data_IF_583551351159
#
_entry.id   IF_583551351159
#
_cell.length_a   1.000
_cell.length_b   1.000
_cell.length_c   1.000
_cell.angle_alpha   90.00
_cell.angle_beta   90.00
_cell.angle_gamma   90.00
#
_symmetry.space_group_name_H-M   'P 1'
#
loop_
_entity.id
_entity.type
_entity.pdbx_description
1 polymer ?
#
# COMPACT_ATOMS: atom_id res chain seq x y z
N UNK A 1 26.85 26.04 4.83
CA UNK A 1 26.65 24.92 5.96
C UNK A 1 25.80 24.05 5.11
N UNK A 2 26.51 23.12 4.50
CA UNK A 2 25.97 21.86 3.82
C UNK A 2 25.41 21.30 5.17
N UNK A 3 24.05 20.41 4.53
CA UNK A 3 23.43 19.72 5.35
C UNK A 3 23.84 18.30 5.35
N UNK A 4 24.09 17.61 5.98
CA UNK A 4 24.74 16.11 6.21
C UNK A 4 23.94 14.82 5.30
N UNK A 5 25.22 14.65 4.20
CA UNK A 5 24.59 13.64 3.50
C UNK A 5 23.63 12.45 4.06
N UNK A 6 22.45 12.19 4.32
CA UNK A 6 21.89 11.20 4.70
C UNK A 6 22.24 9.49 3.68
N UNK A 7 23.14 9.40 4.52
CA UNK A 7 23.89 8.54 3.73
C UNK A 7 22.40 6.99 3.73
N UNK A 8 22.28 6.69 3.10
CA UNK A 8 21.01 5.44 2.42
C UNK A 8 21.77 4.23 3.00
N UNK A 9 20.98 3.94 4.64
CA UNK A 9 21.11 2.69 5.34
C UNK A 9 20.76 2.02 4.44
N UNK A 10 21.31 0.62 3.79
CA UNK A 10 20.47 -0.10 2.90
C UNK A 10 19.86 -0.84 4.06
N UNK A 11 18.29 -1.04 3.52
CA UNK A 11 17.58 -1.35 4.40
C UNK A 11 17.58 -3.19 4.59
N UNK A 12 18.05 -3.47 5.70
CA UNK A 12 17.99 -5.22 5.81
C UNK A 12 16.33 -5.70 4.89
N UNK A 13 16.80 -6.52 4.01
CA UNK A 13 15.96 -6.89 3.09
C UNK A 13 15.10 -8.19 3.96
N UNK A 14 15.74 -8.61 4.51
CA UNK A 14 15.16 -9.98 5.71
C UNK A 14 14.35 -9.26 6.78
N UNK A 15 15.25 -8.31 7.31
CA UNK A 15 13.71 -7.23 8.46
C UNK A 15 13.10 -6.69 8.29
N UNK A 16 12.62 -5.78 6.90
CA UNK A 16 11.78 -5.14 6.61
C UNK A 16 9.88 -6.30 6.16
N UNK A 17 10.53 -7.67 5.45
CA UNK A 17 9.29 -8.29 5.47
C UNK A 17 8.50 -8.71 7.12
N UNK A 18 9.71 -9.29 7.44
CA UNK A 18 8.67 -9.57 8.88
C UNK A 18 8.36 -8.41 10.21
N UNK A 19 8.91 -7.14 10.01
CA UNK A 19 8.12 -6.07 10.35
C UNK A 19 7.07 -5.61 9.89
N UNK A 20 7.13 -5.50 8.39
CA UNK A 20 5.50 -5.12 7.92
C UNK A 20 4.53 -6.02 8.38
N UNK A 21 4.62 -7.73 8.12
CA UNK A 21 4.24 -8.42 8.49
C UNK A 21 3.61 -8.37 10.23
N UNK A 22 4.25 -8.26 11.28
CA UNK A 22 3.93 -7.53 12.45
C UNK A 22 3.03 -6.25 12.03
N UNK A 23 3.34 -5.63 11.65
CA UNK A 23 2.00 -4.65 11.98
C UNK A 23 1.34 -4.29 10.56
N UNK A 24 1.10 -5.78 10.19
CA UNK A 24 -0.01 -5.73 9.37
C UNK A 24 -0.61 -4.80 8.17
N UNK A 25 0.70 -4.92 7.51
CA UNK A 25 0.83 -3.82 6.34
C UNK A 25 1.00 -5.05 5.04
N UNK A 26 -0.01 -5.98 4.95
CA UNK A 26 -0.23 -6.74 3.64
C UNK A 26 0.30 -6.11 2.10
N UNK A 27 -0.59 -4.76 2.07
CA UNK A 27 -0.09 -4.09 0.90
C UNK A 27 1.13 -3.03 0.81
N UNK A 28 1.74 -3.09 2.19
CA UNK A 28 3.23 -2.72 1.86
C UNK A 28 3.76 -3.82 1.25
N UNK A 29 4.28 -4.71 2.09
CA UNK A 29 4.56 -5.89 2.28
C UNK A 29 4.72 -6.68 0.52
N UNK A 30 3.94 -6.41 -0.11
CA UNK A 30 3.33 -6.85 -2.05
C UNK A 30 4.04 -5.70 -2.49
N UNK A 31 3.92 -4.57 -2.06
CA UNK A 31 4.45 -4.04 -3.31
C UNK A 31 5.64 -2.32 -2.83
N UNK A 32 6.16 -2.78 -2.19
CA UNK A 32 7.28 -2.54 -1.58
C UNK A 32 8.28 -2.57 -2.99
N UNK A 33 8.73 -3.45 -3.04
CA UNK A 33 9.80 -3.80 -3.68
C UNK A 33 10.14 -3.05 -4.72
N UNK A 34 8.68 -3.29 -5.69
CA UNK A 34 8.55 -2.73 -7.23
C UNK A 34 8.79 -1.04 -7.32
N UNK A 35 8.12 -0.39 -5.94
CA UNK A 35 8.12 0.66 -6.01
C UNK A 35 8.95 1.30 -4.93
N UNK A 36 10.02 1.00 -4.99
CA UNK A 36 11.40 1.30 -4.71
C UNK A 36 12.61 1.28 -5.68
N UNK A 37 12.25 0.47 -6.44
CA UNK A 37 12.96 0.30 -7.89
C UNK A 37 12.69 1.50 -8.87
N UNK A 38 11.19 1.68 -8.81
CA UNK A 38 10.66 3.14 -9.56
C UNK A 38 11.36 3.96 -8.22
N UNK A 39 11.41 4.31 -7.76
CA UNK A 39 11.51 5.61 -6.50
C UNK A 39 12.95 5.66 -6.97
N UNK A 40 13.93 4.76 -7.06
CA UNK A 40 15.12 4.77 -7.01
C UNK A 40 15.33 5.50 -8.14
N UNK A 41 14.67 4.81 -9.35
CA UNK A 41 15.05 4.97 -11.02
C UNK A 41 14.68 6.36 -11.05
N UNK A 42 14.18 7.16 -10.42
CA UNK A 42 12.93 8.47 -10.72
C UNK A 42 13.64 9.38 -9.82
N UNK A 43 14.64 9.37 -9.10
CA UNK A 43 15.12 10.15 -7.84
C UNK A 43 14.36 10.48 -7.25
N UNK A 44 13.13 9.30 -6.47
CA UNK A 44 12.09 10.11 -5.59
C UNK A 44 12.64 10.56 -4.26
N UNK A 45 12.00 11.41 -3.96
CA UNK A 45 12.48 11.87 -2.18
C UNK A 45 11.98 10.83 -1.47
N UNK A 46 12.46 10.17 0.03
CA UNK A 46 11.82 9.22 0.51
C UNK A 46 10.60 9.54 1.06
N UNK A 47 9.55 10.89 1.24
CA UNK A 47 9.05 11.15 1.77
C UNK A 47 7.80 10.59 0.39
N UNK A 48 7.80 10.70 -0.39
CA UNK A 48 7.19 10.38 -1.51
C UNK A 48 7.28 8.55 -1.71
N UNK A 49 7.87 8.50 -1.61
CA UNK A 49 7.74 7.11 -1.95
C UNK A 49 7.27 6.33 -0.36
N UNK A 50 7.34 7.11 0.61
CA UNK A 50 6.48 6.77 1.59
C UNK A 50 5.00 6.99 1.93
N UNK A 51 5.02 8.07 1.26
CA UNK A 51 3.38 8.36 1.06
C UNK A 51 2.68 7.49 -0.07
N UNK A 52 3.47 7.32 -1.33
CA UNK A 52 2.66 6.19 -2.09
C UNK A 52 2.33 5.00 -1.35
N UNK A 53 3.31 4.58 -0.96
CA UNK A 53 3.08 3.41 0.14
C UNK A 53 1.66 3.28 0.93
N UNK A 54 1.45 4.54 1.44
CA UNK A 54 0.41 4.31 2.46
C UNK A 54 -0.19 4.67 1.88
N UNK A 55 -0.59 5.33 0.74
CA UNK A 55 -1.86 5.26 -0.13
C UNK A 55 -2.44 4.58 -1.13
N UNK A 56 -1.43 3.41 -0.99
CA UNK A 56 -2.27 2.10 -1.44
C UNK A 56 -2.31 1.29 -0.23
N UNK A 57 -1.88 1.31 0.63
CA UNK A 57 -2.05 0.36 1.94
C UNK A 57 -3.67 0.67 1.85
N UNK A 58 -4.58 2.00 2.40
CA UNK A 58 -5.46 2.94 2.50
C UNK A 58 -6.18 2.40 1.59
N UNK A 59 -6.08 2.51 0.72
CA UNK A 59 -7.22 1.87 -1.10
C UNK A 59 -7.32 0.46 -0.72
N UNK A 60 -6.21 -0.18 -0.25
CA UNK A 60 -6.93 -1.97 -0.38
C UNK A 60 -7.66 -2.00 0.94
N UNK A 61 -6.85 -1.62 2.05
CA UNK A 61 -7.60 -1.88 3.38
C UNK A 61 -9.29 -1.12 2.69
N UNK A 62 -9.58 -0.01 2.36
CA UNK A 62 -10.85 0.25 2.51
C UNK A 62 -11.31 -0.55 1.12
N UNK A 63 -10.54 -0.84 -0.16
CA UNK A 63 -11.63 -1.83 -0.51
C UNK A 63 -12.29 -3.49 -0.19
N UNK A 64 -10.80 -4.29 0.84
CA UNK A 64 -11.20 -5.30 1.40
C UNK A 64 -12.14 -4.79 2.48
N UNK A 65 -12.69 -3.40 3.10
CA UNK A 65 -13.64 -3.36 3.80
C UNK A 65 -15.10 -3.41 3.35
N UNK A 66 -15.21 -2.76 2.37
CA UNK A 66 -16.59 -2.43 1.05
C UNK A 66 -16.35 -4.23 0.76
N UNK A 67 -15.45 -4.62 0.36
CA UNK A 67 -15.59 -6.38 -0.03
C UNK A 67 -16.24 -7.07 0.90
N UNK A 68 -15.82 -7.10 2.26
CA UNK A 68 -16.44 -7.74 3.38
C UNK A 68 -17.90 -7.18 4.15
N UNK A 69 -18.28 -6.03 3.42
CA UNK A 69 -19.53 -5.28 4.10
C UNK A 69 -20.58 -6.05 3.15
N UNK A 70 -20.30 -5.90 1.36
CA UNK A 70 -21.04 -6.48 0.52
C UNK A 70 -21.11 -8.05 0.29
N UNK A 71 -20.44 -8.75 0.80
CA UNK A 71 -20.03 -9.99 0.85
C UNK A 71 -20.96 -10.58 2.43
N UNK A 72 -20.71 -9.98 3.55
CA UNK A 72 -22.19 -10.08 4.74
C UNK A 72 -23.28 -9.26 4.20
N UNK A 73 -23.40 -8.70 3.52
CA UNK A 73 -24.83 -7.77 3.16
C UNK A 73 -26.21 -8.95 1.88
N UNK A 74 -25.38 -10.19 1.60
CA UNK A 74 -25.62 -11.03 1.10
C UNK A 74 -26.58 -10.49 -0.19
N UNK A 75 -26.07 -9.28 -0.98
CA UNK A 75 -26.46 -8.60 -1.66
C UNK A 75 -26.38 -9.85 -2.94
N UNK A 76 -27.19 -10.18 -4.08
CA UNK A 76 -27.51 -11.08 -5.40
C UNK A 76 -26.68 -10.34 -5.66
N UNK A 77 -25.69 -10.73 -6.52
CA UNK A 77 -24.42 -10.05 -7.37
C UNK A 77 -24.99 -9.63 -9.09
N UNK A 78 -26.21 -8.95 -8.79
CA UNK A 78 -26.96 -8.87 -9.88
C UNK A 78 -27.94 -7.94 -10.29
N UNK A 79 -28.17 -7.18 -8.45
CA UNK A 79 -29.14 -5.98 -8.62
C UNK A 79 -28.33 -4.98 -8.75
N UNK A 80 -28.35 -4.84 -10.14
CA UNK A 80 -28.42 -3.10 -11.00
C UNK A 80 -29.42 -2.34 -10.56
N UNK A 81 -29.48 -1.56 -10.43
CA UNK A 81 -30.93 -0.36 -10.25
C UNK A 81 -31.57 -0.38 -11.71
N UNK A 82 -31.72 -1.43 -12.00
CA UNK A 82 -32.52 -1.78 -13.53
C UNK A 82 -34.32 -1.92 -13.20
N UNK A 83 -34.92 -1.33 -11.97
CA UNK A 83 -36.16 -1.93 -12.52
C UNK A 83 -36.73 -1.09 -10.74
N UNK A 84 -36.67 0.08 -10.93
CA UNK A 84 -37.18 1.27 -10.21
C UNK A 84 -38.04 1.84 -11.34
N UNK A 85 -39.28 1.32 -12.30
CA UNK A 85 -40.04 1.93 -12.98
C UNK A 85 -39.63 2.50 -13.60
#
# INVERSE_FOLDING_TARGET
MSAPAMTPHAVDVHTLPAILTALRLPSFLRHWPALAQRADNEGWPAARFLAALAEIEVAERNARRIGRHLQQSGLPGGKTFATFD
#
